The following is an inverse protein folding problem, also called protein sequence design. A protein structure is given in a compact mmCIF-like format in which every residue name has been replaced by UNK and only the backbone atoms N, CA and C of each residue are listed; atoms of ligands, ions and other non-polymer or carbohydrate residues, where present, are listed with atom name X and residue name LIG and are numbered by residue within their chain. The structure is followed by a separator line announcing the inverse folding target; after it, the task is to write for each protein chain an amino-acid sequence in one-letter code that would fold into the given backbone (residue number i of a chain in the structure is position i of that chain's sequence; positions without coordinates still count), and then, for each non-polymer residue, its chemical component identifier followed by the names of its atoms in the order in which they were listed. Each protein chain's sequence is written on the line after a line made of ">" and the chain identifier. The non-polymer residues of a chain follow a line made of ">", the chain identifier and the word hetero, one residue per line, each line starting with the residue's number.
data_IF_295964951431
#
_entry.id   IF_295964951431
#
_cell.length_a   1.000
_cell.length_b   1.000
_cell.length_c   1.000
_cell.angle_alpha   90.00
_cell.angle_beta   90.00
_cell.angle_gamma   90.00
#
_symmetry.space_group_name_H-M   'P 1'
#
loop_
_entity.id
_entity.type
_entity.pdbx_description
1 polymer ?
#
# COMPACT_ATOMS: atom_id res chain seq x y z
N UNK A 1 -4.90 -21.63 -14.21
CA UNK A 1 -4.38 -20.43 -13.89
C UNK A 1 -3.00 -20.97 -13.06
N UNK A 2 -1.95 -20.61 -13.64
CA UNK A 2 -0.59 -20.94 -12.86
C UNK A 2 -0.79 -20.44 -11.01
N UNK A 3 0.02 -20.74 -10.33
CA UNK A 3 0.30 -20.38 -9.22
C UNK A 3 1.19 -19.88 -8.92
N UNK A 4 1.62 -18.67 -8.93
CA UNK A 4 2.93 -18.09 -8.70
C UNK A 4 2.86 -17.71 -7.14
N UNK A 5 4.04 -18.76 -6.49
CA UNK A 5 4.39 -18.12 -5.38
C UNK A 5 4.60 -16.73 -4.48
N UNK A 6 4.23 -16.24 -3.45
CA UNK A 6 5.07 -14.62 -3.02
C UNK A 6 6.27 -14.32 -3.09
N UNK A 7 6.47 -13.52 -3.57
CA UNK A 7 8.48 -13.41 -2.97
C UNK A 7 8.25 -12.71 -1.58
N UNK A 8 9.87 -12.97 -0.98
CA UNK A 8 9.55 -12.60 0.52
C UNK A 8 8.78 -11.48 1.00
N UNK A 9 9.56 -10.33 0.35
CA UNK A 9 8.65 -8.69 0.28
C UNK A 9 7.25 -8.98 0.98
N UNK A 10 6.24 -9.73 -0.44
CA UNK A 10 4.68 -9.97 -0.46
C UNK A 10 4.29 -10.64 0.98
N UNK A 11 4.98 -11.90 1.20
CA UNK A 11 5.04 -12.20 2.60
C UNK A 11 4.74 -11.58 3.50
N UNK A 12 6.21 -10.75 4.01
CA UNK A 12 5.99 -9.81 4.78
C UNK A 12 5.37 -8.86 5.11
N UNK A 13 4.87 -8.12 3.89
CA UNK A 13 4.09 -7.27 3.73
C UNK A 13 2.40 -7.52 4.09
N UNK A 14 1.87 -8.75 4.07
CA UNK A 14 0.55 -9.26 3.93
C UNK A 14 0.65 -9.74 5.36
N UNK A 15 1.76 -10.40 5.86
CA UNK A 15 1.52 -10.72 7.13
C UNK A 15 1.89 -9.76 8.26
N UNK A 16 2.17 -8.13 7.90
CA UNK A 16 1.86 -7.21 8.58
C UNK A 16 0.91 -6.74 8.77
N UNK A 17 0.05 -6.66 7.30
CA UNK A 17 -1.39 -6.32 7.68
C UNK A 17 -2.05 -6.90 8.17
N UNK A 18 -1.95 -8.75 7.92
CA UNK A 18 -3.00 -9.29 8.64
C UNK A 18 -2.80 -9.21 10.16
N UNK A 19 -1.44 -9.53 10.70
CA UNK A 19 -1.26 -9.53 12.13
C UNK A 19 -1.61 -8.06 12.54
N UNK A 20 -1.60 -7.20 12.09
CA UNK A 20 -2.33 -5.63 12.50
C UNK A 20 -3.51 -5.49 12.49
N UNK A 21 -4.39 -6.08 11.36
CA UNK A 21 -5.75 -5.88 11.72
C UNK A 21 -6.56 -6.91 12.31
N UNK A 22 -6.03 -8.03 12.75
CA UNK A 22 -6.23 -9.18 13.40
C UNK A 22 -6.16 -8.99 15.35
N UNK A 23 -5.00 -7.99 15.38
CA UNK A 23 -4.48 -7.79 16.46
C UNK A 23 -4.67 -6.50 17.63
N UNK A 24 -5.09 -5.56 17.02
CA UNK A 24 -4.88 -4.23 16.87
C UNK A 24 -6.00 -3.03 17.12
N UNK A 25 -5.88 -1.96 17.65
CA UNK A 25 -7.08 -1.37 17.45
C UNK A 25 -7.73 -1.12 15.88
N UNK A 26 -8.59 -0.57 15.35
CA UNK A 26 -9.21 -0.99 14.58
C UNK A 26 -8.26 0.95 14.04
N UNK A 27 -8.07 1.67 14.33
CA UNK A 27 -7.03 3.08 13.85
C UNK A 27 -6.12 2.58 13.24
N UNK A 28 -5.40 1.82 13.99
CA UNK A 28 -3.86 0.85 13.36
C UNK A 28 -3.93 -0.03 12.76
N UNK A 29 -5.10 -0.32 12.11
CA UNK A 29 -5.79 -1.15 10.77
C UNK A 29 -5.61 -0.40 10.20
N UNK A 30 -6.33 0.56 9.92
CA UNK A 30 -6.55 1.55 9.02
C UNK A 30 -5.44 2.32 8.50
N UNK A 31 -4.61 2.58 9.81
CA UNK A 31 -2.89 3.23 9.49
C UNK A 31 -2.40 2.35 9.02
N UNK A 32 -2.20 1.19 9.16
CA UNK A 32 -1.20 0.35 8.25
C UNK A 32 -1.99 0.11 6.55
N UNK A 33 -3.10 0.20 6.38
CA UNK A 33 -3.62 -0.21 5.15
C UNK A 33 -3.42 1.55 4.24
N UNK A 34 -3.68 2.40 4.78
CA UNK A 34 -3.93 3.60 4.34
C UNK A 34 -2.80 4.09 3.56
N UNK A 35 -1.32 3.20 3.55
CA UNK A 35 -0.41 3.71 2.44
C UNK A 35 -0.15 3.41 1.61
N UNK A 36 -1.37 1.70 0.87
CA UNK A 36 -1.21 1.61 -0.09
C UNK A 36 -2.36 2.28 -0.92
N UNK A 37 -3.39 2.76 -0.50
CA UNK A 37 -4.38 3.80 -1.44
C UNK A 37 -3.42 5.13 -1.32
N UNK A 38 -3.02 5.48 -0.93
CA UNK A 38 -2.53 6.78 -1.40
C UNK A 38 -1.38 7.44 -1.84
N UNK A 39 -0.54 6.37 -1.49
CA UNK A 39 1.12 6.32 -2.53
C UNK A 39 1.05 5.91 -4.05
N UNK A 40 -0.07 4.79 -4.38
CA UNK A 40 -0.52 4.18 -5.38
C UNK A 40 -1.16 5.56 -6.17
N UNK A 41 -1.63 6.42 -5.17
CA UNK A 41 -2.64 7.51 -6.19
C UNK A 41 -1.51 8.72 -6.36
N UNK A 42 -0.37 8.80 -5.72
CA UNK A 42 0.24 9.76 -5.99
C UNK A 42 1.05 9.64 -6.77
N UNK A 43 1.60 8.26 -7.01
CA UNK A 43 2.24 7.77 -7.95
C UNK A 43 1.85 7.75 -9.18
N UNK A 44 0.39 7.43 -9.07
CA UNK A 44 -0.85 7.49 -10.48
C UNK A 44 -0.92 9.08 -11.14
N UNK A 45 -0.79 9.60 -10.39
CA UNK A 45 -0.79 11.38 -10.51
C UNK A 45 0.36 11.71 -11.02
N UNK A 46 1.39 11.32 -10.50
CA UNK A 46 2.68 11.89 -11.05
C UNK A 46 2.83 11.40 -12.18
N UNK A 47 3.05 9.81 -12.71
CA UNK A 47 3.36 9.34 -13.68
C UNK A 47 1.80 9.92 -15.19
N UNK A 48 1.02 10.64 -14.45
CA UNK A 48 0.36 10.79 -15.66
C UNK A 48 0.52 11.79 -16.32
N UNK A 49 1.04 12.68 -15.72
CA UNK A 49 1.57 13.63 -16.54
C UNK A 49 2.56 13.17 -17.85
N UNK A 50 3.26 12.17 -17.75
CA UNK A 50 3.87 11.46 -19.15
C UNK A 50 2.72 10.76 -19.80
N UNK A 51 2.24 9.97 -19.24
CA UNK A 51 1.39 8.67 -19.66
C UNK A 51 2.85 7.63 -20.17
N UNK A 52 1.85 6.56 -20.62
CA UNK A 52 2.85 5.43 -21.36
C UNK A 52 2.52 5.17 -22.66
N UNK A 53 3.85 4.96 -23.62
CA UNK A 53 2.95 4.35 -25.10
C UNK A 53 2.82 2.68 -24.71
N UNK A 54 3.16 2.00 -23.73
CA UNK A 54 2.77 0.73 -23.76
C UNK A 54 1.61 0.69 -23.18
N UNK A 55 -0.03 0.30 -23.47
CA UNK A 55 -1.48 0.18 -23.23
C UNK A 55 -1.30 -0.57 -21.72
N UNK A 56 -0.77 -1.78 -21.28
CA UNK A 56 -0.54 -2.39 -20.19
C UNK A 56 -0.36 -1.14 -19.23
N UNK A 57 0.65 -0.46 -19.12
CA UNK A 57 1.08 0.91 -18.40
C UNK A 57 -0.39 1.82 -18.00
N UNK A 58 -0.53 2.38 -19.30
CA UNK A 58 -1.07 2.82 -19.62
C UNK A 58 -2.22 3.15 -18.66
N UNK A 59 -3.15 2.04 -19.14
CA UNK A 59 -4.15 1.38 -18.24
C UNK A 59 -4.17 1.27 -16.18
N UNK A 60 -2.44 0.80 -16.13
CA UNK A 60 -2.44 0.99 -14.72
C UNK A 60 -2.08 2.97 -14.50
N UNK A 61 -1.48 3.36 -14.91
CA UNK A 61 -1.38 5.10 -14.39
C UNK A 61 -3.02 5.62 -14.38
N UNK A 62 -3.15 5.18 -15.76
CA UNK A 62 -5.30 5.84 -15.45
C UNK A 62 -6.21 5.27 -14.66
N UNK A 63 -5.97 4.13 -14.03
CA UNK A 63 -6.42 3.54 -12.98
C UNK A 63 -6.39 4.41 -11.75
N UNK A 64 -4.81 4.35 -11.01
CA UNK A 64 -4.49 5.03 -10.11
C UNK A 64 -4.61 6.66 -10.04
N UNK A 65 -4.37 7.23 -11.38
CA UNK A 65 -4.23 8.99 -11.20
C UNK A 65 -5.71 8.94 -11.33
N UNK A 66 -6.80 8.19 -11.81
CA UNK A 66 -7.95 8.50 -11.75
C UNK A 66 -8.82 8.87 -10.88
N UNK A 67 -9.58 9.95 -11.53
CA UNK A 67 -11.08 10.23 -10.12
C UNK A 67 -11.51 9.72 -9.34
N UNK A 68 -11.81 8.32 -10.05
CA UNK A 68 -12.47 7.14 -9.42
C UNK A 68 -11.74 6.83 -8.13
N UNK A 69 -10.25 6.54 -8.61
CA UNK A 69 -9.59 5.77 -7.22
C UNK A 69 -8.91 6.90 -6.47
N UNK A 70 -8.90 8.38 -6.68
CA UNK A 70 -8.99 9.38 -5.75
C UNK A 70 -9.99 9.38 -4.70
N UNK A 71 -11.19 9.27 -4.97
CA UNK A 71 -12.35 9.42 -4.38
C UNK A 71 -12.23 8.25 -3.12
N UNK A 72 -11.92 6.84 -3.64
CA UNK A 72 -11.60 6.07 -2.46
C UNK A 72 -10.58 5.98 -1.98
N UNK A 73 -9.46 6.64 -2.41
CA UNK A 73 -8.37 7.13 -1.05
C UNK A 73 -9.06 8.64 -0.21
N UNK A 74 -9.82 9.54 -0.51
CA UNK A 74 -10.05 10.50 -0.12
C UNK A 74 -10.96 9.79 1.21
N UNK A 75 -12.07 8.99 0.80
CA UNK A 75 -13.32 8.09 1.93
C UNK A 75 -12.10 7.30 2.49
N UNK A 76 -10.76 7.14 2.42
CA UNK A 76 -9.91 5.95 3.65
C UNK A 76 -9.15 7.11 4.53
N UNK A 77 -8.95 8.48 4.04
CA UNK A 77 -8.00 9.57 4.96
C UNK A 77 -9.44 10.24 5.81
N UNK A 78 -10.36 10.53 5.02
CA UNK A 78 -11.62 10.97 6.21
C UNK A 78 -12.00 9.78 7.08
N UNK A 79 -11.58 8.74 6.58
CA UNK A 79 -11.80 7.42 8.07
C UNK A 79 -10.56 7.70 9.03
N UNK A 80 -9.37 7.74 8.51
CA UNK A 80 -8.57 8.21 9.30
C UNK A 80 -7.79 9.40 9.84
N UNK A 81 -8.91 10.57 9.26
CA UNK A 81 -9.09 11.85 10.19
C UNK A 81 -10.53 11.50 10.89
N UNK A 82 -10.95 10.72 11.55
CA UNK A 82 -11.87 10.63 11.85
C UNK A 82 -11.43 10.26 13.68
N UNK A 83 -10.43 9.61 13.75
CA UNK A 83 -10.33 9.34 15.10
C UNK A 83 -9.45 10.13 15.97
N UNK A 84 -9.80 10.35 17.05
CA UNK A 84 -9.49 11.03 18.54
C UNK A 84 -8.96 10.61 19.04
N UNK A 85 -7.67 10.06 18.86
CA UNK A 85 -6.81 9.36 19.46
C UNK A 85 -5.97 10.43 20.54
N UNK A 86 -5.80 9.50 21.75
CA UNK A 86 -4.36 10.17 22.42
C UNK A 86 -2.98 10.26 22.03
N UNK A 87 -1.97 11.03 22.32
CA UNK A 87 -0.70 10.94 22.05
C UNK A 87 0.00 9.66 22.00
N UNK A 88 -0.12 8.42 22.55
CA UNK A 88 0.53 7.69 22.21
C UNK A 88 -0.19 6.12 21.46
N UNK A 89 -1.49 6.63 21.43
CA UNK A 89 -2.57 5.59 19.77
C UNK A 89 -2.09 6.36 18.55
N UNK A 90 -2.19 7.95 18.86
CA UNK A 90 -1.90 8.58 17.61
C UNK A 90 -0.42 8.18 17.14
N UNK A 91 1.11 7.93 17.53
CA UNK A 91 2.29 7.89 17.80
C UNK A 91 2.55 6.31 17.44
N UNK A 92 1.64 5.24 17.56
CA UNK A 92 1.06 3.87 17.13
C UNK A 92 0.70 4.11 15.97
N UNK A 93 -0.65 4.32 15.54
CA UNK A 93 -0.88 4.58 14.47
C UNK A 93 0.27 5.53 13.14
N UNK A 94 0.84 6.17 13.52
CA UNK A 94 2.12 7.04 12.93
C UNK A 94 2.78 6.34 12.24
N UNK A 95 3.51 5.01 13.33
CA UNK A 95 4.40 3.60 13.15
C UNK A 95 3.83 2.88 12.04
N UNK A 96 2.52 2.22 12.57
CA UNK A 96 2.07 1.30 11.63
C UNK A 96 1.96 2.21 10.00
N UNK A 97 1.23 3.44 9.66
CA UNK A 97 1.50 3.81 8.67
C UNK A 97 3.38 4.41 7.65
N UNK A 98 3.97 4.92 8.44
CA UNK A 98 5.29 4.54 8.01
C UNK A 98 5.76 3.32 7.70
N UNK A 99 5.42 2.31 8.91
CA UNK A 99 6.09 0.84 8.27
C UNK A 99 5.49 0.77 7.30
N UNK A 100 4.26 0.63 6.51
CA UNK A 100 3.75 0.05 5.43
C UNK A 100 3.81 1.09 4.28
N UNK A 101 4.34 2.52 4.80
CA UNK A 101 5.06 2.99 3.22
C UNK A 101 6.74 2.64 2.82
N UNK A 102 7.12 1.43 4.48
CA UNK A 102 8.75 1.48 3.81
C UNK A 102 8.17 0.33 2.68
N UNK A 103 7.41 -0.56 3.26
CA UNK A 103 7.10 -1.95 2.89
C UNK A 103 6.49 -1.87 1.10
N UNK A 104 6.09 -0.26 0.99
CA UNK A 104 4.81 0.05 -0.37
C UNK A 104 6.62 -0.09 -1.34
N UNK A 105 7.18 0.88 -1.11
CA UNK A 105 8.43 0.59 -1.27
C UNK A 105 9.51 -0.50 -1.95
N UNK A 106 9.73 -1.34 -0.79
CA UNK A 106 10.15 -2.59 -0.72
C UNK A 106 9.17 -3.20 -1.96
N UNK A 107 8.36 -3.62 -1.78
CA UNK A 107 7.47 -3.77 -2.77
C UNK A 107 7.61 -3.52 -4.29
N UNK A 108 7.87 -2.35 -4.60
CA UNK A 108 8.53 -2.07 -5.79
C UNK A 108 9.77 -1.86 -6.30
N UNK A 109 10.56 -2.85 -5.21
CA UNK A 109 11.98 -2.80 -5.53
C UNK A 109 11.98 -4.27 -5.30
N UNK A 110 11.24 -5.13 -4.93
CA UNK A 110 11.14 -6.74 -4.96
C UNK A 110 10.85 -7.09 -6.46
N UNK A 111 10.15 -6.30 -7.19
CA UNK A 111 9.21 -6.46 -8.47
C UNK A 111 10.30 -6.30 -9.41
N UNK A 112 11.11 -5.22 -9.20
CA UNK A 112 12.01 -4.74 -10.06
C UNK A 112 13.54 -6.29 -10.14
N UNK A 113 13.65 -6.18 -8.53
CA UNK A 113 14.76 -7.35 -8.55
C UNK A 113 14.44 -8.83 -8.97
N UNK A 114 13.22 -8.77 -9.43
CA UNK A 114 12.46 -10.59 -9.66
C UNK A 114 12.91 -11.03 -8.19
N UNK A 115 12.49 -10.35 -7.16
CA UNK A 115 12.81 -11.25 -5.61
C UNK A 115 12.36 -12.72 -5.41
N UNK A 116 12.76 -13.39 -5.20
CA UNK A 116 12.84 -15.08 -4.72
C UNK A 116 13.48 -15.15 -3.54
N UNK A 117 12.39 -16.54 -3.23
CA UNK A 117 12.99 -17.27 -1.43
C UNK A 117 14.60 -17.75 -1.81
N UNK A 118 15.92 -17.43 -1.18
CA UNK A 118 16.81 -18.39 -1.37
C UNK A 118 17.03 -20.10 -1.81
N UNK A 119 16.10 -20.65 -1.28
CA UNK A 119 15.35 -21.77 -0.93
C UNK A 119 14.12 -22.01 -1.78
N UNK A 120 13.53 -23.47 -2.22
CA UNK A 120 12.22 -23.37 -2.63
C UNK A 120 11.47 -23.74 -1.39
N UNK A 121 10.28 -23.36 -1.24
CA UNK A 121 9.05 -23.35 -0.44
C UNK A 121 7.81 -24.27 -0.78
#
# INVERSE_FOLDING_TARGET
>A
IKTVPPSPTNLLYTSFLLSTVYSRPYHEGVSAVLPCYWIYMEVGKELKKRGSPKEEYQRWIDTYGGEEYERGVRQVLEIANSFKLADEEKKEAIKKFRLASIMEYMFWDSAYKLEGFPFSI
#
